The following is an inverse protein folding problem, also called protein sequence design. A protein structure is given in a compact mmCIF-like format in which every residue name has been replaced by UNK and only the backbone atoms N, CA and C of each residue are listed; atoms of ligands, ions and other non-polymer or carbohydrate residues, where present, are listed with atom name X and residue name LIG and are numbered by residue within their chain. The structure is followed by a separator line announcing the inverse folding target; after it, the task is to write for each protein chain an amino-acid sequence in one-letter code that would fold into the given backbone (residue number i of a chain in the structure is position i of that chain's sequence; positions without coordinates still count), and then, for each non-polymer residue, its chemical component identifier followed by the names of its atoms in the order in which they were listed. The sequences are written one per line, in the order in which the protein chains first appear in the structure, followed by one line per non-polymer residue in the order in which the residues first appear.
data_IF_369897282519
#
_entry.id   IF_369897282519
#
_cell.length_a   1.000
_cell.length_b   1.000
_cell.length_c   1.000
_cell.angle_alpha   90.00
_cell.angle_beta   90.00
_cell.angle_gamma   90.00
#
_symmetry.space_group_name_H-M   'P 1'
#
loop_
_entity.id
_entity.type
_entity.pdbx_description
1 polymer ?
#
# COMPACT_ATOMS: atom_id res chain seq x y z
N UNK A 1 -18.97 63.95 -28.28
CA UNK A 1 -17.60 63.32 -28.01
C UNK A 1 -18.12 62.11 -27.14
N UNK A 2 -18.27 60.47 -27.47
CA UNK A 2 -18.23 59.31 -26.87
C UNK A 2 -18.53 58.99 -24.80
N UNK A 3 -19.73 59.18 -24.23
CA UNK A 3 -20.04 58.63 -23.23
C UNK A 3 -20.97 57.68 -23.26
N UNK A 4 -20.24 56.46 -23.69
CA UNK A 4 -21.08 54.80 -23.87
C UNK A 4 -20.50 53.55 -24.33
N UNK A 5 -19.94 53.43 -22.97
CA UNK A 5 -18.76 52.44 -22.76
C UNK A 5 -18.37 52.27 -21.24
N UNK A 6 -19.41 51.77 -20.42
CA UNK A 6 -19.39 51.19 -19.24
C UNK A 6 -20.23 51.00 -18.28
N UNK A 7 -21.08 49.98 -18.91
CA UNK A 7 -22.28 48.90 -18.44
C UNK A 7 -22.28 48.11 -19.58
N UNK A 8 -21.54 47.10 -19.91
CA UNK A 8 -21.43 45.52 -20.41
C UNK A 8 -20.32 44.82 -19.64
N UNK A 9 -20.26 44.44 -18.42
CA UNK A 9 -19.52 43.47 -17.76
C UNK A 9 -20.74 43.26 -16.44
N UNK A 10 -21.72 43.47 -17.03
CA UNK A 10 -23.23 42.12 -16.41
C UNK A 10 -23.17 40.85 -16.36
N UNK A 11 -22.84 40.02 -15.35
CA UNK A 11 -23.31 39.03 -15.39
C UNK A 11 -23.15 37.61 -16.37
N UNK A 12 -21.27 37.18 -16.24
CA UNK A 12 -20.55 35.98 -16.13
C UNK A 12 -20.25 35.42 -15.41
N UNK A 13 -19.92 35.12 -14.16
CA UNK A 13 -19.95 34.73 -13.34
C UNK A 13 -21.05 33.73 -13.05
N UNK A 14 -21.37 32.81 -14.18
CA UNK A 14 -22.31 31.27 -13.73
C UNK A 14 -21.25 30.63 -12.98
N UNK A 15 -21.61 30.42 -11.56
CA UNK A 15 -21.71 29.64 -10.94
C UNK A 15 -22.06 28.50 -11.44
N UNK A 16 -20.60 28.10 -12.18
CA UNK A 16 -20.74 26.86 -12.05
C UNK A 16 -20.33 25.55 -10.85
N UNK A 17 -21.69 25.78 -10.06
CA UNK A 17 -21.54 24.81 -9.27
C UNK A 17 -21.67 23.56 -10.05
N UNK A 18 -20.52 22.89 -10.47
CA UNK A 18 -20.24 21.56 -10.35
C UNK A 18 -20.41 20.76 -9.00
N UNK A 19 -21.50 20.50 -9.25
CA UNK A 19 -21.95 19.26 -7.88
C UNK A 19 -21.34 18.69 -8.29
N UNK A 20 -19.83 18.42 -7.53
CA UNK A 20 -19.15 17.02 -7.40
C UNK A 20 -20.17 15.81 -7.40
N UNK A 21 -21.04 15.31 -8.22
CA UNK A 21 -21.65 13.89 -8.60
C UNK A 21 -20.82 13.32 -8.28
N UNK A 22 -20.17 12.42 -7.51
CA UNK A 22 -19.20 11.08 -6.91
C UNK A 22 -19.85 10.17 -7.65
N UNK A 23 -19.13 10.41 -9.11
CA UNK A 23 -19.50 9.28 -10.05
C UNK A 23 -18.58 7.78 -9.22
N UNK A 24 -19.39 7.60 -8.87
CA UNK A 24 -19.19 6.27 -8.33
C UNK A 24 -18.77 5.55 -8.89
N UNK A 25 -17.26 5.46 -8.65
CA UNK A 25 -16.09 4.42 -9.98
C UNK A 25 -16.69 2.88 -9.57
N UNK A 26 -17.15 2.35 -10.35
CA UNK A 26 -17.90 0.99 -10.24
C UNK A 26 -16.59 -0.20 -11.41
N UNK A 27 -16.05 -1.12 -10.53
CA UNK A 27 -14.88 -1.75 -10.79
C UNK A 27 -16.13 -3.42 -11.12
N UNK A 28 -15.57 -4.17 -11.91
CA UNK A 28 -15.76 -5.23 -12.36
C UNK A 28 -14.47 -6.38 -12.29
N UNK A 29 -14.86 -7.20 -12.04
CA UNK A 29 -14.21 -8.69 -11.65
C UNK A 29 -15.01 -9.49 -11.76
N UNK A 30 -14.43 -10.27 -13.22
CA UNK A 30 -15.27 -11.33 -13.95
C UNK A 30 -17.03 -10.39 -14.06
N UNK A 31 -17.63 -11.16 -13.48
CA UNK A 31 -19.02 -10.47 -13.65
C UNK A 31 -19.76 -9.82 -12.40
N UNK A 32 -18.81 -9.81 -11.63
CA UNK A 32 -19.24 -9.09 -9.90
C UNK A 32 -18.59 -8.03 -10.05
N UNK A 33 -19.75 -6.69 -10.45
CA UNK A 33 -19.33 -5.39 -9.97
C UNK A 33 -19.05 -5.41 -8.86
N UNK A 34 -18.28 -4.26 -8.27
CA UNK A 34 -17.45 -4.01 -6.86
C UNK A 34 -17.33 -2.59 -7.13
N UNK A 35 -17.18 -1.95 -5.95
CA UNK A 35 -17.09 -0.11 -5.50
C UNK A 35 -16.26 -0.18 -4.77
N UNK A 36 -14.96 0.69 -5.13
CA UNK A 36 -13.80 0.92 -4.17
C UNK A 36 -14.26 2.36 -3.15
N UNK A 37 -13.73 2.02 -2.01
CA UNK A 37 -14.19 3.41 -1.17
C UNK A 37 -12.95 4.04 -0.84
N UNK A 38 -12.84 5.29 -0.54
CA UNK A 38 -11.37 5.62 0.35
C UNK A 38 -11.88 5.81 1.82
N UNK A 39 -11.48 5.30 2.64
CA UNK A 39 -11.60 5.11 4.15
C UNK A 39 -10.67 5.26 5.13
N UNK A 40 -10.04 6.71 5.42
CA UNK A 40 -8.97 7.37 5.87
C UNK A 40 -7.82 6.69 5.21
N UNK A 41 -6.68 6.26 6.03
CA UNK A 41 -5.50 5.49 5.08
C UNK A 41 -5.94 3.96 4.67
N UNK A 42 -7.30 3.60 4.64
CA UNK A 42 -7.48 2.12 4.43
C UNK A 42 -8.72 2.32 2.61
N UNK A 43 -8.72 1.51 2.20
CA UNK A 43 -9.23 1.27 0.86
C UNK A 43 -10.41 0.42 0.92
N UNK A 44 -11.68 0.47 1.12
CA UNK A 44 -12.85 -0.30 1.36
C UNK A 44 -12.95 -1.02 0.36
N UNK A 45 -13.68 -2.41 0.01
CA UNK A 45 -14.05 -2.67 -1.44
C UNK A 45 -15.49 -3.23 -0.76
N UNK A 46 -16.33 -3.36 -1.59
CA UNK A 46 -17.89 -3.62 -1.67
C UNK A 46 -18.28 -4.41 -2.90
N UNK A 47 -19.16 -5.58 -3.04
CA UNK A 47 -19.38 -6.37 -4.18
C UNK A 47 -20.49 -6.05 -4.26
N UNK A 48 -21.92 -5.66 -5.40
CA UNK A 48 -22.78 -5.83 -5.20
C UNK A 48 -23.43 -7.36 -4.72
N UNK A 49 -23.23 -8.27 -4.83
CA UNK A 49 -23.38 -9.99 -4.90
C UNK A 49 -22.44 -10.54 -3.93
N UNK A 50 -22.96 -11.47 -3.19
CA UNK A 50 -21.69 -12.60 -2.46
C UNK A 50 -21.64 -13.20 -3.04
N UNK A 51 -20.16 -13.83 -3.57
CA UNK A 51 -19.24 -14.74 -3.69
C UNK A 51 -19.29 -16.14 -2.96
N UNK A 52 -20.49 -16.76 -3.19
CA UNK A 52 -20.41 -17.97 -2.17
C UNK A 52 -18.81 -18.91 -2.40
N UNK A 53 -18.12 -19.53 -3.20
CA UNK A 53 -16.88 -19.71 -3.48
C UNK A 53 -15.96 -19.39 -2.63
N UNK A 54 -15.40 -19.51 -1.93
CA UNK A 54 -13.87 -19.42 -1.69
C UNK A 54 -12.56 -19.43 -1.63
N UNK A 55 -12.50 -19.98 -2.89
CA UNK A 55 -11.49 -19.61 -3.99
C UNK A 55 -11.75 -18.70 -4.79
N UNK A 56 -12.93 -18.35 -5.04
CA UNK A 56 -13.31 -17.33 -6.52
C UNK A 56 -13.11 -15.79 -5.50
N UNK A 57 -13.81 -15.91 -4.03
CA UNK A 57 -13.89 -14.29 -3.12
C UNK A 57 -12.58 -14.27 -3.21
N UNK A 58 -11.12 -15.42 -2.81
CA UNK A 58 -9.80 -14.52 -2.62
C UNK A 58 -9.06 -14.17 -3.96
N UNK A 59 -10.03 -14.53 -5.20
CA UNK A 59 -9.45 -14.34 -6.60
C UNK A 59 -9.88 -12.99 -6.50
N UNK A 60 -11.09 -12.69 -6.39
CA UNK A 60 -11.69 -11.73 -6.71
C UNK A 60 -10.82 -10.56 -5.42
N UNK A 61 -10.93 -10.60 -4.67
CA UNK A 61 -10.05 -9.80 -3.24
C UNK A 61 -8.54 -9.12 -3.61
N UNK A 62 -7.92 -10.34 -4.21
CA UNK A 62 -6.71 -10.62 -4.92
C UNK A 62 -6.55 -9.58 -5.78
N UNK A 63 -7.85 -9.62 -6.94
CA UNK A 63 -8.02 -8.77 -8.02
C UNK A 63 -8.22 -7.02 -7.77
N UNK A 64 -9.29 -7.08 -6.28
CA UNK A 64 -9.04 -5.47 -6.12
C UNK A 64 -8.40 -5.26 -5.70
N UNK A 65 -7.36 -5.74 -5.00
CA UNK A 65 -6.18 -5.30 -3.96
C UNK A 65 -4.94 -4.69 -5.38
N UNK A 66 -4.70 -5.94 -6.47
CA UNK A 66 -4.14 -5.10 -7.42
C UNK A 66 -4.78 -3.98 -7.50
N UNK A 67 -5.90 -4.05 -8.49
CA UNK A 67 -6.44 -2.71 -8.79
C UNK A 67 -6.34 -1.78 -8.47
N UNK A 68 -6.67 -1.51 -6.82
CA UNK A 68 -6.27 -0.28 -5.96
C UNK A 68 -4.48 -0.16 -5.79
N UNK A 69 -3.85 -0.68 -5.90
CA UNK A 69 -2.16 -0.41 -5.68
C UNK A 69 -1.43 -0.64 -6.78
N UNK A 70 -2.05 -0.88 -8.13
CA UNK A 70 -1.40 -0.94 -9.39
C UNK A 70 -0.04 -1.70 -9.24
N UNK A 71 0.16 -2.40 -8.61
CA UNK A 71 1.08 -3.79 -8.09
C UNK A 71 0.62 -5.09 -8.65
N UNK A 72 0.94 -5.45 -9.94
CA UNK A 72 1.16 -6.72 -10.73
C UNK A 72 2.01 -7.91 -9.98
N UNK A 73 3.28 -7.71 -9.06
CA UNK A 73 4.01 -8.38 -8.24
C UNK A 73 3.58 -8.80 -7.22
N UNK A 74 2.27 -8.70 -6.77
CA UNK A 74 2.11 -9.17 -5.39
C UNK A 74 1.87 -10.72 -5.84
N UNK A 75 1.88 -11.74 -5.08
CA UNK A 75 2.07 -13.19 -5.23
C UNK A 75 0.79 -13.54 -4.63
N UNK A 76 -0.30 -15.02 -5.63
CA UNK A 76 -1.08 -15.09 -5.41
C UNK A 76 -1.31 -15.83 -4.08
N UNK A 77 -0.06 -16.24 -3.53
CA UNK A 77 0.09 -17.17 -2.16
C UNK A 77 0.05 -16.47 -1.10
N UNK A 78 -0.74 -16.39 0.15
CA UNK A 78 -1.06 -15.49 0.72
C UNK A 78 0.01 -16.42 2.19
N UNK A 79 1.03 -15.33 2.35
CA UNK A 79 1.91 -15.96 3.22
C UNK A 79 1.40 -16.17 4.63
N UNK A 80 0.11 -15.60 4.74
CA UNK A 80 -0.47 -15.73 6.27
C UNK A 80 -1.79 -15.52 6.09
N UNK A 81 -2.73 -16.29 6.77
CA UNK A 81 -4.27 -16.09 7.05
C UNK A 81 -4.31 -16.02 8.67
N UNK A 82 -5.04 -14.88 8.75
CA UNK A 82 -5.12 -14.88 10.86
C UNK A 82 -6.70 -13.92 10.50
N UNK A 83 -7.17 -14.27 12.05
CA UNK A 83 -8.30 -13.32 12.24
C UNK A 83 -8.09 -12.31 12.85
N UNK A 84 -8.58 -11.01 12.33
CA UNK A 84 -8.79 -9.78 13.45
C UNK A 84 -10.44 -9.13 13.32
N UNK A 85 -10.36 -9.25 14.57
CA UNK A 85 -12.10 -8.27 14.68
C UNK A 85 -13.43 -8.94 14.19
N UNK A 86 -12.55 -10.18 14.20
CA UNK A 86 -14.02 -10.79 13.13
C UNK A 86 -13.79 -11.02 11.25
N UNK A 87 -13.15 -10.06 11.18
CA UNK A 87 -12.63 -9.78 9.90
C UNK A 87 -11.82 -11.11 9.49
N UNK A 88 -12.15 -12.04 8.15
CA UNK A 88 -10.97 -12.70 8.12
C UNK A 88 -9.49 -11.89 6.96
N UNK A 89 -8.90 -12.29 7.70
CA UNK A 89 -7.58 -11.15 6.53
C UNK A 89 -6.28 -12.17 6.75
N UNK A 90 -6.11 -11.59 4.97
CA UNK A 90 -4.77 -12.36 4.33
C UNK A 90 -3.59 -11.19 4.03
N UNK A 91 -2.47 -11.97 4.39
CA UNK A 91 -1.26 -11.12 4.22
C UNK A 91 -0.53 -11.39 3.10
N UNK A 92 -0.30 -10.74 2.41
CA UNK A 92 0.46 -10.69 0.66
C UNK A 92 1.70 -10.24 1.02
N UNK A 93 2.74 -10.62 0.91
CA UNK A 93 4.22 -10.08 1.16
C UNK A 93 4.39 -9.47 -0.46
N UNK A 94 5.11 -8.48 -0.95
CA UNK A 94 5.79 -7.96 -1.95
C UNK A 94 6.93 -7.49 -1.80
N UNK A 95 7.85 -7.28 -2.98
CA UNK A 95 8.84 -6.87 -2.23
C UNK A 95 9.08 -5.60 -1.57
N UNK A 96 8.22 -4.42 -1.87
CA UNK A 96 8.51 -3.15 -0.64
C UNK A 96 7.43 -3.05 0.64
N UNK A 97 6.05 -3.70 -0.22
CA UNK A 97 5.27 -3.43 0.42
C UNK A 97 4.78 -4.57 1.06
N UNK A 98 4.27 -5.03 2.38
CA UNK A 98 3.01 -5.96 2.68
C UNK A 98 1.71 -5.73 2.72
N UNK A 99 1.03 -6.12 2.06
CA UNK A 99 -0.49 -5.88 1.53
C UNK A 99 -1.39 -6.59 2.52
N UNK A 100 -2.30 -6.12 3.32
CA UNK A 100 -3.37 -7.08 4.00
C UNK A 100 -4.56 -6.86 2.97
N UNK A 101 -5.51 -8.65 3.24
CA UNK A 101 -6.68 -8.29 2.31
C UNK A 101 -7.57 -8.49 3.79
N UNK A 102 -8.63 -7.89 3.79
CA UNK A 102 -9.61 -8.09 5.42
C UNK A 102 -11.40 -8.40 4.26
N UNK A 103 -11.82 -9.96 4.48
CA UNK A 103 -13.05 -9.66 4.40
C UNK A 103 -13.97 -9.71 5.77
N UNK A 104 -14.74 -8.59 5.66
CA UNK A 104 -15.44 -8.41 6.75
C UNK A 104 -16.70 -9.87 6.73
N UNK A 105 -17.19 -9.71 7.79
CA UNK A 105 -18.77 -11.06 8.36
C UNK A 105 -19.50 -10.47 7.81
N UNK A 106 -20.48 -11.28 7.30
CA UNK A 106 -21.58 -10.42 6.74
C UNK A 106 -23.08 -10.62 8.10
N UNK A 107 -22.25 -10.62 8.92
CA UNK A 107 -23.54 -10.90 10.28
C UNK A 107 -24.19 -9.22 10.41
N UNK A 108 -24.00 -8.17 9.08
CA UNK A 108 -24.67 -7.14 9.52
C UNK A 108 -25.62 -6.39 8.94
N UNK A 109 -25.71 -7.31 7.35
CA UNK A 109 -26.29 -6.66 6.43
C UNK A 109 -27.82 -7.64 6.37
N UNK A 110 -28.85 -7.28 6.69
CA UNK A 110 -30.31 -8.20 7.00
C UNK A 110 -30.67 -8.24 5.59
N UNK A 111 -30.36 -7.28 4.45
CA UNK A 111 -31.17 -7.70 3.31
C UNK A 111 -30.68 -8.26 2.08
N UNK A 112 -29.48 -7.95 1.80
CA UNK A 112 -28.43 -8.80 1.09
C UNK A 112 -27.24 -9.18 1.57
N UNK A 113 -26.52 -10.58 1.21
CA UNK A 113 -25.76 -10.87 1.74
C UNK A 113 -24.73 -10.27 0.77
N UNK A 114 -23.50 -9.34 0.75
CA UNK A 114 -22.76 -8.68 0.37
C UNK A 114 -21.23 -9.01 0.80
N UNK A 115 -20.03 -9.18 -0.05
CA UNK A 115 -19.35 -9.62 0.14
C UNK A 115 -18.34 -7.77 0.26
N UNK A 116 -17.94 -7.66 1.39
CA UNK A 116 -17.68 -6.44 1.75
C UNK A 116 -16.11 -6.79 2.79
N UNK A 117 -15.27 -5.65 2.22
CA UNK A 117 -13.64 -5.71 3.11
C UNK A 117 -12.98 -4.45 3.25
N UNK A 118 -11.37 -4.68 3.30
CA UNK A 118 -10.89 -3.37 2.96
C UNK A 118 -9.16 -3.83 2.80
N UNK A 119 -8.50 -3.22 2.07
CA UNK A 119 -7.38 -3.58 2.19
C UNK A 119 -6.04 -2.68 2.63
N UNK A 120 -5.22 -2.64 2.74
CA UNK A 120 -4.20 -2.13 3.34
C UNK A 120 -2.91 -2.61 2.69
N UNK A 121 -2.35 -1.23 3.24
CA UNK A 121 -0.81 -1.23 2.85
C UNK A 121 -0.08 -1.07 3.41
N UNK A 122 1.28 -1.74 4.13
CA UNK A 122 2.00 -1.89 4.95
C UNK A 122 3.86 -1.65 4.60
N UNK A 123 4.78 -0.64 4.71
CA UNK A 123 5.81 -0.55 4.48
C UNK A 123 6.76 -2.49 4.47
N UNK A 124 7.38 -2.87 4.38
CA UNK A 124 7.97 -4.20 3.78
C UNK A 124 9.44 -4.04 5.13
N UNK A 125 9.16 -4.08 6.49
CA UNK A 125 10.26 -3.30 7.47
C UNK A 125 11.51 -4.32 6.80
N UNK A 126 10.90 -5.41 7.22
CA UNK A 126 12.33 -6.97 7.15
C UNK A 126 12.86 -6.82 5.25
N UNK A 127 12.60 -6.30 4.21
CA UNK A 127 13.17 -5.64 3.21
C UNK A 127 13.93 -4.47 3.38
N UNK A 128 13.08 -3.33 3.95
CA UNK A 128 14.02 -2.11 4.84
C UNK A 128 15.10 -2.29 5.72
N UNK A 129 15.16 -3.22 6.27
CA UNK A 129 16.42 -3.64 7.19
C UNK A 129 17.38 -4.62 6.42
N UNK A 130 17.12 -5.44 5.67
CA UNK A 130 17.94 -6.45 4.91
C UNK A 130 18.63 -5.62 3.91
N UNK A 131 18.03 -4.44 3.28
CA UNK A 131 18.21 -3.99 1.71
C UNK A 131 19.14 -2.48 2.15
N UNK A 132 19.08 -1.83 3.22
CA UNK A 132 19.44 -0.59 3.94
C UNK A 132 19.97 -0.94 4.78
N UNK A 133 19.83 -1.50 6.19
CA UNK A 133 20.40 -1.47 7.61
C UNK A 133 22.00 -2.57 7.26
N UNK A 134 21.50 -3.51 6.61
CA UNK A 134 22.59 -4.59 6.40
C UNK A 134 23.86 -4.05 6.04
N UNK A 135 23.59 -3.40 4.66
CA UNK A 135 25.09 -3.39 4.18
C UNK A 135 25.30 -1.53 4.57
N UNK A 136 24.50 -1.10 4.94
CA UNK A 136 25.56 0.02 5.64
C UNK A 136 26.22 -0.45 7.02
N UNK A 137 25.57 -1.65 7.72
CA UNK A 137 26.53 -2.36 9.38
C UNK A 137 27.54 -2.73 8.29
N UNK A 138 27.57 -3.59 6.86
CA UNK A 138 28.91 -4.52 6.72
C UNK A 138 30.00 -2.92 6.46
N UNK A 139 29.89 -2.41 5.52
CA UNK A 139 31.08 -1.01 5.00
C UNK A 139 31.15 -0.33 6.28
N UNK A 140 30.14 -0.10 7.16
CA UNK A 140 30.61 0.31 8.66
C UNK A 140 31.69 -0.45 9.20
N UNK A 141 31.07 -1.57 9.50
CA UNK A 141 32.14 -2.73 10.12
C UNK A 141 33.42 -3.06 9.40
N UNK A 142 33.59 -2.99 7.78
CA UNK A 142 34.63 -2.54 7.10
C UNK A 142 35.34 -1.67 7.44
N UNK A 143 34.59 -0.24 7.25
CA UNK A 143 35.78 0.70 7.29
C UNK A 143 36.64 0.66 8.62
N UNK A 144 35.19 0.25 10.18
CA UNK A 144 36.05 0.28 11.19
C UNK A 144 37.38 -0.83 11.31
N UNK A 145 37.79 -1.92 10.76
CA UNK A 145 38.37 -2.60 10.49
C UNK A 145 40.22 -2.14 9.51
N UNK A 146 39.17 -1.69 8.79
CA UNK A 146 40.85 -1.03 8.16
C UNK A 146 41.08 0.06 9.01
N UNK A 147 40.39 1.02 9.82
CA UNK A 147 40.66 2.24 10.55
C UNK A 147 41.56 1.21 11.60
N UNK A 148 41.17 0.76 12.06
CA UNK A 148 42.05 -0.06 13.30
C UNK A 148 43.20 -0.89 13.33
N UNK A 149 43.37 -1.22 11.78
CA UNK A 149 44.32 -2.19 11.36
C UNK A 149 45.97 -1.64 11.96
N UNK A 150 45.86 -0.24 11.50
CA UNK A 150 47.85 -0.12 11.55
C UNK A 150 47.84 0.13 12.74
N UNK A 151 47.86 0.10 14.12
CA UNK A 151 47.93 0.34 15.37
C UNK A 151 48.86 -0.87 15.65
N UNK A 152 48.97 -1.75 15.28
CA UNK A 152 49.63 -3.00 15.99
C UNK A 152 50.80 -3.10 15.04
N UNK A 153 50.96 -2.85 14.04
CA UNK A 153 51.86 -2.98 12.69
C UNK A 153 53.58 -2.09 13.49
N UNK A 154 53.31 -0.97 13.85
CA UNK A 154 54.06 0.28 14.02
C UNK A 154 54.62 -0.18 15.26
N UNK A 155 54.16 -0.73 16.80
CA UNK A 155 54.60 -1.02 17.98
C UNK A 155 55.72 -2.63 17.96
N UNK A 156 55.50 -3.38 16.47
CA UNK A 156 56.61 -4.38 16.42
C UNK A 156 57.68 -3.99 15.21
N UNK A 157 57.77 -2.98 15.27
CA UNK A 157 59.05 -2.56 14.67
C UNK A 157 59.80 -1.56 15.39
N UNK A 158 59.28 -0.80 16.46
CA UNK A 158 59.97 -0.61 17.58
C UNK A 158 61.58 -1.11 18.02
N UNK A 159 61.09 -2.76 18.38
CA UNK A 159 62.26 -3.54 19.44
C UNK A 159 62.68 -4.73 17.88
N UNK A 160 63.82 -3.76 17.65
CA UNK A 160 65.00 -4.18 17.06
C UNK A 160 66.30 -3.73 17.48
N UNK A 161 66.88 -4.61 18.63
CA UNK A 161 67.57 -3.18 19.29
C UNK A 161 69.04 -3.74 18.28
N UNK A 162 69.54 -2.66 18.02
CA UNK A 162 70.98 -2.61 17.49
C UNK A 162 72.11 -3.32 17.81
N UNK A 163 72.85 -3.95 16.89
CA UNK A 163 73.89 -4.81 17.33
C UNK A 163 74.61 -3.99 18.66
#
# INVERSE_FOLDING_TARGET
MTIQKLLFISGFLLAICVNPSFAKEQHFFDDYAYVIKETGVNRSFAFEQNIEDAQLRKQAGLHVLRTVYDDFTIEPDFSKAYVRERAKCYALDSRFYTYTLCFLPNEFTQEKPVLRGFVTQVPNWYWQFTHVLLPVIAVSGLLFYRFKAPQKAQRAMEVSPSP
#
